data_IF_250865406845
#
_entry.id   IF_250865406845
#
_cell.length_a   1.000
_cell.length_b   1.000
_cell.length_c   1.000
_cell.angle_alpha   90.00
_cell.angle_beta   90.00
_cell.angle_gamma   90.00
#
_symmetry.space_group_name_H-M   'P 1'
#
loop_
_entity.id
_entity.type
_entity.pdbx_description
1 polymer ?
#
# COMPACT_ATOMS: atom_id res chain seq x y z
N UNK A 1 45.17 9.40 62.90
CA UNK A 1 45.10 8.19 62.68
C UNK A 1 43.36 8.23 62.59
N UNK A 2 43.08 7.80 61.43
CA UNK A 2 43.67 6.96 59.95
C UNK A 2 42.84 7.50 58.71
N UNK A 3 43.62 7.29 57.52
CA UNK A 3 44.01 7.05 56.65
C UNK A 3 43.32 5.40 56.11
N UNK A 4 43.33 5.87 54.34
CA UNK A 4 42.69 5.15 53.68
C UNK A 4 40.90 5.11 53.20
N UNK A 5 40.90 5.83 51.87
CA UNK A 5 40.84 5.85 49.93
C UNK A 5 41.24 4.55 50.28
N UNK A 6 39.81 4.12 49.26
CA UNK A 6 39.87 3.44 47.88
C UNK A 6 38.75 3.46 47.16
N UNK A 7 38.28 4.16 45.82
CA UNK A 7 38.03 4.07 45.03
C UNK A 7 37.54 2.79 44.43
N UNK A 8 36.55 1.59 44.16
CA UNK A 8 36.27 0.64 42.95
C UNK A 8 34.55 0.86 42.51
N UNK A 9 34.33 2.20 41.83
CA UNK A 9 33.50 1.41 40.47
C UNK A 9 33.44 0.26 39.88
N UNK A 10 32.44 0.23 40.29
CA UNK A 10 31.14 -1.10 39.00
C UNK A 10 30.12 -0.04 38.41
N UNK A 11 30.31 0.71 36.79
CA UNK A 11 29.52 1.25 36.13
C UNK A 11 28.91 0.09 35.21
N UNK A 12 27.62 -0.43 35.50
CA UNK A 12 27.19 -1.06 34.71
C UNK A 12 26.05 0.19 33.51
N UNK A 13 26.86 0.24 32.86
CA UNK A 13 26.31 0.65 31.64
C UNK A 13 25.16 -0.31 30.89
N UNK A 14 23.89 -0.12 31.28
CA UNK A 14 22.69 -0.69 30.18
C UNK A 14 22.72 0.32 29.76
N UNK A 15 22.88 0.16 27.96
CA UNK A 15 23.17 0.90 27.18
C UNK A 15 21.86 0.96 26.73
N UNK A 16 20.59 2.27 26.27
CA UNK A 16 19.83 2.59 25.40
C UNK A 16 18.93 1.91 24.70
N UNK A 17 17.47 1.80 25.19
CA UNK A 17 16.57 1.56 24.26
C UNK A 17 15.90 2.99 24.69
N UNK A 18 15.67 3.88 23.14
CA UNK A 18 15.13 4.84 23.31
C UNK A 18 13.85 4.84 22.97
N UNK A 19 12.76 5.10 24.08
CA UNK A 19 11.57 4.52 23.59
C UNK A 19 10.85 5.34 22.33
N UNK A 20 9.77 5.47 21.77
CA UNK A 20 8.83 6.08 21.07
C UNK A 20 9.17 5.65 19.13
N UNK A 21 8.79 4.88 18.95
CA UNK A 21 7.49 5.29 17.87
C UNK A 21 6.62 3.93 17.13
N UNK A 22 6.00 2.97 17.98
CA UNK A 22 5.15 1.89 16.96
C UNK A 22 4.02 3.00 16.49
N UNK A 23 4.61 3.10 15.14
CA UNK A 23 3.82 4.04 14.42
C UNK A 23 2.39 3.28 14.77
N UNK A 24 0.82 3.65 15.24
CA UNK A 24 -0.25 3.36 15.47
C UNK A 24 -0.85 2.39 14.35
N UNK A 25 -0.90 1.52 13.97
CA UNK A 25 -1.57 0.96 12.86
C UNK A 25 -2.72 1.43 13.40
N UNK A 26 -3.45 1.96 12.24
CA UNK A 26 -4.75 2.53 12.56
C UNK A 26 -5.32 1.28 12.45
N UNK A 27 -5.89 0.79 13.40
CA UNK A 27 -7.20 -0.30 13.46
C UNK A 27 -8.19 0.79 13.44
N UNK A 28 -8.77 0.58 11.83
CA UNK A 28 -9.85 1.07 11.81
C UNK A 28 -11.45 -0.08 12.40
N UNK A 29 -11.08 0.02 13.57
CA UNK A 29 -12.62 -0.51 14.67
C UNK A 29 -13.58 0.35 13.91
N UNK A 30 -14.40 -0.20 13.55
CA UNK A 30 -16.02 0.50 13.06
C UNK A 30 -16.91 -0.16 14.08
N UNK A 31 -16.33 0.12 15.84
CA UNK A 31 -18.00 -0.54 16.96
C UNK A 31 -19.33 -0.74 15.92
N UNK A 32 -19.94 -1.91 15.81
CA UNK A 32 -21.03 -1.74 15.39
C UNK A 32 -21.56 -2.43 16.68
N UNK A 33 -22.24 -1.95 17.67
CA UNK A 33 -23.20 -2.31 18.46
C UNK A 33 -23.98 -3.52 17.89
N UNK A 34 -24.40 -4.92 18.13
CA UNK A 34 -25.24 -5.33 18.30
C UNK A 34 -25.62 -6.26 19.38
N UNK A 35 -26.25 -5.85 19.93
CA UNK A 35 -27.21 -6.56 21.36
C UNK A 35 -27.98 -7.83 20.14
N UNK A 36 -27.92 -9.18 20.81
CA UNK A 36 -28.68 -10.07 20.78
C UNK A 36 -28.52 -11.21 21.21
N UNK A 37 -28.73 -12.21 21.64
CA UNK A 37 -28.34 -13.43 22.76
C UNK A 37 -29.16 -14.79 22.09
N UNK A 38 -28.43 -15.75 21.83
CA UNK A 38 -28.71 -16.73 21.79
C UNK A 38 -28.33 -18.22 21.05
N UNK A 39 -27.35 -19.02 21.56
CA UNK A 39 -27.15 -20.58 21.84
C UNK A 39 -27.31 -21.02 20.19
N UNK A 40 -26.01 -22.05 19.75
CA UNK A 40 -26.40 -22.99 19.15
C UNK A 40 -25.68 -23.40 17.60
N UNK A 41 -25.07 -22.59 16.84
CA UNK A 41 -23.91 -22.83 16.12
C UNK A 41 -22.61 -22.23 15.96
N UNK A 42 -21.75 -23.25 15.59
CA UNK A 42 -20.14 -23.09 15.64
C UNK A 42 -20.08 -22.06 14.19
N UNK A 43 -19.43 -20.57 15.60
CA UNK A 43 -19.78 -19.74 15.00
C UNK A 43 -19.10 -18.86 13.88
N UNK A 44 -19.58 -19.08 12.60
CA UNK A 44 -19.67 -18.46 11.53
C UNK A 44 -20.22 -16.79 11.77
N UNK A 45 -19.89 -16.44 13.01
CA UNK A 45 -19.94 -14.82 13.59
C UNK A 45 -19.58 -13.67 13.18
N UNK A 46 -19.89 -13.53 12.04
CA UNK A 46 -19.27 -11.97 11.72
C UNK A 46 -17.86 -11.76 11.21
N UNK A 47 -17.82 -12.43 10.01
CA UNK A 47 -16.73 -12.44 8.79
C UNK A 47 -17.02 -11.17 8.14
N UNK A 48 -16.26 -10.05 8.14
CA UNK A 48 -16.87 -8.66 7.40
C UNK A 48 -16.40 -9.65 6.08
N UNK A 49 -17.53 -9.40 4.82
CA UNK A 49 -17.31 -9.69 3.32
C UNK A 49 -17.12 -8.67 2.25
N UNK A 50 -16.68 -7.66 3.10
CA UNK A 50 -17.05 -6.38 2.36
C UNK A 50 -15.32 -5.58 2.58
N UNK A 51 -14.92 -4.87 1.49
CA UNK A 51 -13.91 -3.44 2.19
C UNK A 51 -15.17 -2.27 1.63
N UNK A 52 -14.18 -1.46 2.48
CA UNK A 52 -14.95 0.09 2.23
C UNK A 52 -13.89 0.78 1.78
N UNK A 53 -14.19 1.27 0.58
CA UNK A 53 -13.19 2.30 0.38
C UNK A 53 -13.42 3.65 0.30
N UNK A 54 -12.81 4.33 1.18
CA UNK A 54 -12.65 5.33 1.41
C UNK A 54 -12.91 7.10 -0.02
N UNK A 55 -11.80 6.54 -0.33
CA UNK A 55 -11.62 7.61 -1.66
C UNK A 55 -12.91 7.36 -2.78
N UNK A 56 -13.65 6.07 -2.95
CA UNK A 56 -14.59 6.02 -3.74
C UNK A 56 -16.07 6.12 -2.90
N UNK A 57 -15.78 5.90 -1.65
CA UNK A 57 -17.00 5.90 -0.79
C UNK A 57 -17.82 4.77 -1.10
N UNK A 58 -17.60 3.75 -1.61
CA UNK A 58 -18.25 2.06 -2.15
C UNK A 58 -17.56 1.18 -1.66
N UNK A 59 -18.44 0.45 -0.71
CA UNK A 59 -18.42 -0.92 -0.31
C UNK A 59 -17.51 -2.32 -1.50
N UNK A 60 -17.27 -2.93 -1.08
CA UNK A 60 -16.86 -3.82 -2.16
C UNK A 60 -16.24 -5.36 -1.80
N UNK A 61 -17.10 -6.48 -2.64
CA UNK A 61 -17.38 -7.84 -2.00
C UNK A 61 -15.99 -8.26 -2.03
N UNK A 62 -15.19 -8.84 -0.81
CA UNK A 62 -14.05 -9.90 -0.88
C UNK A 62 -13.94 -10.78 -2.57
N UNK A 63 -12.76 -10.37 -3.18
CA UNK A 63 -12.50 -10.43 -4.44
C UNK A 63 -13.03 -9.84 -5.42
N UNK A 64 -13.67 -8.82 -5.11
CA UNK A 64 -13.93 -7.93 -6.33
C UNK A 64 -12.75 -6.88 -6.44
N UNK A 65 -12.30 -6.22 -8.19
CA UNK A 65 -11.82 -5.96 -8.35
C UNK A 65 -12.55 -4.58 -8.72
N UNK A 66 -11.70 -2.96 -8.78
CA UNK A 66 -12.19 -1.96 -9.54
C UNK A 66 -11.01 -0.66 -9.87
N UNK A 67 -10.94 0.06 -10.61
CA UNK A 67 -10.11 0.88 -11.00
C UNK A 67 -10.84 2.09 -10.87
N UNK A 68 -10.41 3.02 -9.71
CA UNK A 68 -10.14 4.13 -8.97
C UNK A 68 -10.58 5.53 -10.17
N UNK A 69 -11.66 5.88 -10.61
CA UNK A 69 -11.55 6.84 -11.33
C UNK A 69 -10.30 8.04 -11.12
N UNK A 70 -9.55 8.75 -12.52
CA UNK A 70 -8.42 9.63 -12.05
C UNK A 70 -7.08 9.22 -12.13
N UNK A 71 -7.08 7.81 -11.46
CA UNK A 71 -6.07 6.97 -10.69
C UNK A 71 -5.49 5.91 -11.68
N UNK A 72 -4.33 5.84 -12.15
CA UNK A 72 -3.44 4.56 -12.41
C UNK A 72 -3.50 3.72 -11.50
N UNK A 73 -4.61 2.52 -11.03
CA UNK A 73 -3.79 1.47 -10.22
C UNK A 73 -5.18 0.82 -10.79
N UNK A 74 -5.55 -0.48 -9.60
CA UNK A 74 -6.28 -1.15 -9.58
C UNK A 74 -6.09 -1.64 -8.51
N UNK A 75 -7.31 -1.76 -7.82
CA UNK A 75 -7.89 -1.90 -6.13
C UNK A 75 -8.56 -3.56 -5.89
N UNK A 76 -7.93 -4.44 -5.37
CA UNK A 76 -8.72 -5.31 -4.71
C UNK A 76 -9.39 -5.66 -3.53
N UNK A 77 -10.34 -6.19 -3.28
CA UNK A 77 -10.44 -6.40 -1.95
C UNK A 77 -10.54 -7.76 -1.74
N UNK A 78 -9.24 -8.01 -0.65
CA UNK A 78 -8.85 -9.53 -0.57
C UNK A 78 -8.98 -9.62 1.16
N UNK A 79 -9.37 -11.61 0.97
CA UNK A 79 -9.28 -11.69 2.81
C UNK A 79 -7.70 -12.86 2.64
N UNK A 80 -7.32 -12.51 3.86
CA UNK A 80 -5.82 -13.68 3.64
C UNK A 80 -6.36 -14.90 4.79
N UNK A 81 -6.04 -15.81 5.09
CA UNK A 81 -5.75 -17.04 4.95
C UNK A 81 -6.18 -16.95 6.73
N UNK A 82 -7.25 -17.20 7.46
CA UNK A 82 -7.54 -17.16 9.20
C UNK A 82 -7.23 -14.95 9.15
N UNK A 83 -7.81 -14.53 8.41
CA UNK A 83 -8.06 -12.74 8.65
C UNK A 83 -9.76 -12.64 8.83
N UNK A 84 -10.07 -11.80 10.04
CA UNK A 84 -11.33 -12.07 10.13
C UNK A 84 -11.59 -10.38 9.35
N UNK A 85 -11.06 -9.48 9.04
CA UNK A 85 -11.52 -8.14 8.23
C UNK A 85 -10.51 -8.31 6.54
N UNK A 86 -11.20 -8.36 5.88
CA UNK A 86 -10.68 -7.96 4.51
C UNK A 86 -10.06 -6.62 4.29
N UNK A 87 -8.86 -6.55 3.42
CA UNK A 87 -8.26 -5.59 3.06
C UNK A 87 -8.38 -5.25 1.65
N UNK A 88 -7.77 -3.73 1.31
CA UNK A 88 -8.02 -3.46 0.12
C UNK A 88 -6.54 -3.23 -0.02
N UNK A 89 -5.92 -4.17 -1.14
CA UNK A 89 -4.87 -4.79 -1.92
C UNK A 89 -4.92 -3.24 -3.45
N UNK A 90 -3.92 -2.68 -3.41
CA UNK A 90 -3.92 -1.51 -4.12
C UNK A 90 -2.44 -1.80 -5.11
N UNK A 91 -2.80 -2.48 -6.46
CA UNK A 91 -1.56 -2.52 -7.46
C UNK A 91 -1.30 -0.88 -8.37
N UNK A 92 0.01 -0.67 -7.99
CA UNK A 92 0.14 0.41 -9.01
C UNK A 92 0.85 0.03 -10.23
N UNK A 93 1.26 1.25 -10.83
CA UNK A 93 2.72 1.13 -12.15
C UNK A 93 3.66 0.53 -11.39
N UNK A 94 4.80 0.42 -11.88
CA UNK A 94 6.17 -0.01 -11.66
C UNK A 94 6.96 1.58 -12.29
N UNK A 95 7.90 1.58 -11.34
CA UNK A 95 8.80 2.82 -11.99
C UNK A 95 9.26 2.64 -13.20
N UNK A 96 8.78 3.55 -14.03
CA UNK A 96 10.12 3.75 -15.18
C UNK A 96 11.58 3.76 -14.45
N UNK A 97 12.51 2.62 -14.63
CA UNK A 97 13.63 2.83 -14.16
C UNK A 97 14.79 2.37 -15.75
N UNK A 98 14.33 1.65 -16.66
CA UNK A 98 15.20 1.54 -17.55
C UNK A 98 14.28 1.66 -19.17
N UNK A 99 15.24 1.95 -20.12
CA UNK A 99 14.26 1.71 -21.06
C UNK A 99 15.91 1.10 -22.56
N UNK A 100 14.94 0.57 -23.33
CA UNK A 100 16.06 -0.71 -24.33
C UNK A 100 17.22 -0.20 -24.25
N UNK A 101 17.69 1.33 -24.43
CA UNK A 101 18.75 2.16 -24.85
C UNK A 101 19.32 2.61 -23.49
N UNK A 102 20.44 2.06 -23.32
CA UNK A 102 20.38 2.42 -21.58
C UNK A 102 21.70 3.63 -22.04
N UNK A 103 21.97 4.30 -22.89
CA UNK A 103 23.07 5.20 -23.22
C UNK A 103 21.33 6.58 -23.57
N UNK A 104 20.60 6.33 -23.49
CA UNK A 104 19.48 7.43 -23.69
C UNK A 104 18.60 7.82 -22.56
N UNK A 105 18.44 9.08 -22.07
CA UNK A 105 18.02 9.44 -21.11
C UNK A 105 16.40 8.95 -20.92
N UNK A 106 16.01 7.62 -20.68
CA UNK A 106 14.25 7.56 -20.56
C UNK A 106 13.58 8.43 -20.03
N UNK A 107 12.16 8.26 -20.57
CA UNK A 107 11.34 9.38 -20.29
C UNK A 107 9.93 8.24 -20.01
N UNK A 108 9.24 8.33 -18.90
CA UNK A 108 7.85 7.69 -18.93
C UNK A 108 6.52 8.07 -20.07
N UNK A 109 6.24 7.41 -20.66
CA UNK A 109 5.48 7.95 -21.55
C UNK A 109 3.79 7.48 -21.35
N UNK A 110 2.71 7.73 -21.32
CA UNK A 110 1.58 7.26 -21.04
C UNK A 110 0.35 7.44 -22.38
N UNK A 111 0.13 6.56 -23.12
CA UNK A 111 -0.83 6.81 -23.82
C UNK A 111 -2.40 6.45 -23.68
N UNK A 112 -2.84 6.11 -22.59
CA UNK A 112 -4.34 5.20 -22.30
C UNK A 112 -4.40 5.36 -20.81
N UNK A 113 -6.02 5.68 -20.33
CA UNK A 113 -6.45 6.43 -18.94
C UNK A 113 -6.44 5.14 -18.07
N UNK A 114 -6.78 3.85 -18.35
CA UNK A 114 -6.70 2.80 -17.72
C UNK A 114 -6.02 1.69 -17.05
N UNK A 115 -5.69 1.39 -15.85
CA UNK A 115 -4.81 0.34 -15.61
C UNK A 115 -5.51 -1.25 -16.20
N UNK A 116 -4.10 -1.85 -16.21
CA UNK A 116 -2.76 -1.27 -16.31
C UNK A 116 -2.11 -0.73 -17.57
N UNK A 117 -3.37 -0.42 -18.80
CA UNK A 117 -2.41 0.71 -19.99
C UNK A 117 -2.02 2.06 -19.65
N UNK A 118 -2.53 2.57 -18.86
CA UNK A 118 -1.89 3.89 -18.42
C UNK A 118 -1.01 4.16 -17.59
N UNK A 119 -0.26 2.58 -17.40
CA UNK A 119 1.09 2.78 -16.67
C UNK A 119 2.10 3.37 -17.43
N UNK A 120 3.23 3.88 -17.23
CA UNK A 120 4.49 4.43 -17.97
C UNK A 120 4.84 3.64 -18.91
N UNK A 121 5.18 3.84 -19.94
CA UNK A 121 5.90 3.26 -20.86
C UNK A 121 7.25 3.45 -20.73
N UNK A 122 8.37 3.09 -20.28
CA UNK A 122 9.55 3.72 -20.19
C UNK A 122 10.46 3.41 -21.92
N UNK A 123 10.53 4.84 -22.28
CA UNK A 123 10.77 4.74 -23.68
C UNK A 123 11.66 5.79 -23.88
N UNK A 124 12.84 5.68 -24.82
CA UNK A 124 13.61 6.56 -25.01
C UNK A 124 13.04 8.33 -25.85
N UNK A 125 13.77 9.13 -25.34
CA UNK A 125 12.89 11.07 -25.90
C UNK A 125 12.82 10.34 -27.40
N UNK A 126 13.88 10.01 -28.37
CA UNK A 126 13.88 9.98 -29.66
C UNK A 126 12.53 9.12 -29.80
N UNK A 127 11.75 7.85 -29.67
CA UNK A 127 10.45 7.16 -29.51
C UNK A 127 9.48 7.90 -29.19
N UNK A 128 9.18 8.78 -28.48
CA UNK A 128 8.45 9.69 -27.72
C UNK A 128 8.02 10.44 -28.95
N UNK A 129 8.74 11.12 -28.97
CA UNK A 129 8.79 12.43 -30.51
C UNK A 129 8.29 11.36 -31.81
N UNK A 130 8.70 10.36 -32.34
CA UNK A 130 8.54 9.49 -33.34
C UNK A 130 6.80 9.74 -33.02
N UNK A 131 5.78 8.88 -31.52
CA UNK A 131 4.91 8.64 -31.40
C UNK A 131 3.96 9.73 -30.99
N UNK A 132 4.11 10.85 -31.02
CA UNK A 132 3.45 12.06 -30.42
C UNK A 132 3.65 12.63 -32.42
N UNK A 133 4.11 12.82 -33.00
CA UNK A 133 4.15 13.34 -34.85
C UNK A 133 3.62 12.11 -35.53
N UNK A 134 3.38 11.32 -35.12
CA UNK A 134 2.42 10.05 -35.73
C UNK A 134 0.78 10.15 -35.34
N UNK A 135 1.16 10.35 -34.27
CA UNK A 135 -0.42 10.86 -33.53
C UNK A 135 -1.17 12.20 -34.62
N UNK A 136 -0.68 12.97 -34.34
CA UNK A 136 -0.51 14.37 -34.62
C UNK A 136 -0.77 14.44 -36.56
N UNK A 137 -0.01 14.18 -37.21
CA UNK A 137 -0.57 13.13 -38.65
C UNK A 137 -1.69 12.54 -38.62
N UNK A 138 -2.45 12.17 -38.40
CA UNK A 138 -3.51 10.93 -38.03
C UNK A 138 -4.79 12.09 -37.73
N UNK A 139 -4.95 12.95 -37.23
CA UNK A 139 -5.82 13.53 -37.34
C UNK A 139 -5.98 14.87 -38.59
#
# INVERSE_FOLDING_TARGET
MSKFSCLLILTILCTLAAAEKIAPEYENVLDVDLTESGNEEIEEHKLINKCYDKQTKSSYKVDSTWYPEGKCEQRVCSRERNSKSPTIKSMVCEPCTSCTHPDQTCQPFRAEKNYPKCCPKCLAKSDILKKTTKKHKQI
#
